data_IF_936539449399
#
_entry.id   IF_936539449399
#
_cell.length_a   1.000
_cell.length_b   1.000
_cell.length_c   1.000
_cell.angle_alpha   90.00
_cell.angle_beta   90.00
_cell.angle_gamma   90.00
#
_symmetry.space_group_name_H-M   'P 1'
#
loop_
_entity.id
_entity.type
_entity.pdbx_description
1 polymer ?
#
# COMPACT_ATOMS: atom_id res chain seq x y z
N UNK A 1 24.23 6.54 -0.05
CA UNK A 1 23.99 4.45 -0.30
C UNK A 1 23.95 4.88 -1.62
N UNK A 2 24.54 4.06 -2.33
CA UNK A 2 24.75 3.95 -3.96
C UNK A 2 23.98 2.48 -4.06
N UNK A 3 23.67 1.98 -5.37
CA UNK A 3 22.90 0.75 -5.93
C UNK A 3 24.46 -0.44 -6.04
N UNK A 4 25.99 0.56 -6.37
CA UNK A 4 27.14 -0.23 -5.79
C UNK A 4 26.78 -0.82 -4.32
N UNK A 5 27.01 0.45 -3.82
CA UNK A 5 27.15 0.18 -2.04
C UNK A 5 26.07 -0.89 -1.80
N UNK A 6 24.96 -1.07 -2.11
CA UNK A 6 23.80 -1.90 -2.72
C UNK A 6 24.28 -3.54 -2.52
N UNK A 7 24.48 -3.30 -3.73
CA UNK A 7 24.73 -4.55 -3.96
C UNK A 7 26.40 -5.34 -3.42
N UNK A 8 27.42 -4.51 -2.88
CA UNK A 8 28.38 -4.81 -2.58
C UNK A 8 28.02 -5.85 -1.26
N UNK A 9 27.45 -4.75 0.13
CA UNK A 9 26.88 -5.69 1.15
C UNK A 9 25.66 -6.34 1.14
N UNK A 10 24.82 -7.05 0.19
CA UNK A 10 23.69 -7.64 0.20
C UNK A 10 24.21 -8.80 0.13
N UNK A 11 24.79 -9.24 -0.50
CA UNK A 11 25.65 -10.69 -0.13
C UNK A 11 26.25 -11.16 0.98
N UNK A 12 26.80 -10.73 1.55
CA UNK A 12 27.44 -10.70 3.04
C UNK A 12 26.39 -10.84 3.72
N UNK A 13 25.39 -9.98 3.96
CA UNK A 13 24.20 -10.07 4.79
C UNK A 13 23.41 -11.02 3.88
N UNK A 14 23.06 -11.73 3.01
CA UNK A 14 22.85 -12.71 2.88
C UNK A 14 23.14 -14.16 3.76
N UNK A 15 24.51 -14.25 3.62
CA UNK A 15 25.37 -15.12 4.54
C UNK A 15 25.04 -15.28 5.60
N UNK A 16 24.93 -14.35 6.50
CA UNK A 16 25.11 -13.86 7.89
C UNK A 16 23.85 -14.49 8.42
N UNK A 17 22.71 -14.02 7.56
CA UNK A 17 21.43 -14.47 7.77
C UNK A 17 21.08 -15.91 8.15
N UNK A 18 21.56 -16.63 7.15
CA UNK A 18 21.62 -18.03 6.78
C UNK A 18 22.32 -18.45 8.15
N UNK A 19 23.44 -17.84 8.30
CA UNK A 19 25.02 -18.33 9.46
C UNK A 19 23.74 -18.09 11.06
N UNK A 20 23.04 -16.90 11.23
CA UNK A 20 22.54 -16.63 12.56
C UNK A 20 21.28 -17.83 12.32
N UNK A 21 20.59 -17.95 11.71
CA UNK A 21 19.28 -18.87 11.35
C UNK A 21 19.88 -20.63 11.57
N UNK A 22 20.67 -20.65 11.14
CA UNK A 22 21.76 -22.26 11.31
C UNK A 22 21.85 -22.04 12.80
N UNK A 23 22.42 -21.30 13.49
CA UNK A 23 22.99 -21.19 14.93
C UNK A 23 21.98 -21.51 16.06
N UNK A 24 20.77 -20.32 15.84
CA UNK A 24 19.66 -19.98 16.62
C UNK A 24 19.11 -21.41 16.25
N UNK A 25 18.75 -22.13 15.20
CA UNK A 25 17.91 -23.43 14.96
C UNK A 25 18.84 -24.93 15.48
N UNK A 26 20.18 -24.71 15.46
CA UNK A 26 20.91 -25.52 16.49
C UNK A 26 21.06 -25.92 17.63
N UNK A 27 20.66 -24.52 18.60
CA UNK A 27 20.39 -24.37 19.78
C UNK A 27 18.82 -24.51 20.34
N UNK A 28 17.81 -24.63 19.64
CA UNK A 28 16.56 -24.94 19.53
C UNK A 28 16.30 -26.21 19.41
N UNK A 29 17.24 -27.04 18.59
CA UNK A 29 17.28 -28.51 18.65
C UNK A 29 17.91 -29.15 19.30
N UNK A 30 18.97 -28.87 19.88
CA UNK A 30 19.72 -29.24 21.43
C UNK A 30 18.81 -29.14 22.62
N UNK A 31 17.91 -28.09 22.61
CA UNK A 31 17.36 -27.74 23.98
C UNK A 31 16.32 -28.87 24.04
N UNK A 32 15.56 -29.07 22.40
CA UNK A 32 14.57 -29.70 22.48
C UNK A 32 14.96 -31.12 22.82
N UNK A 33 15.65 -31.73 22.11
CA UNK A 33 16.48 -33.17 22.32
C UNK A 33 17.01 -33.32 24.15
N UNK A 34 17.68 -32.30 24.93
CA UNK A 34 17.67 -32.68 25.93
C UNK A 34 16.22 -32.34 26.50
N UNK A 35 15.37 -31.58 26.35
CA UNK A 35 13.62 -31.67 27.08
C UNK A 35 13.20 -32.83 26.85
N UNK A 36 13.26 -33.35 25.53
CA UNK A 36 13.10 -34.94 25.70
C UNK A 36 13.48 -36.25 25.70
N UNK A 37 14.15 -36.15 25.96
CA UNK A 37 15.44 -36.80 27.54
C UNK A 37 14.83 -37.02 28.53
N UNK A 38 15.44 -35.65 29.05
CA UNK A 38 15.63 -34.86 31.05
C UNK A 38 13.76 -35.03 31.61
N UNK A 39 12.69 -34.45 30.77
CA UNK A 39 11.59 -34.36 31.70
C UNK A 39 10.19 -35.57 31.55
N UNK A 40 10.54 -36.23 30.70
CA UNK A 40 9.64 -37.27 30.25
C UNK A 40 9.90 -38.15 31.79
N UNK A 41 9.16 -38.28 32.58
CA UNK A 41 8.95 -39.61 33.84
C UNK A 41 8.62 -40.89 33.31
N UNK A 42 8.08 -41.21 32.29
CA UNK A 42 7.07 -42.77 32.25
C UNK A 42 7.89 -43.10 30.95
N UNK A 43 8.29 -43.89 30.56
CA UNK A 43 9.15 -44.71 29.52
C UNK A 43 8.17 -44.69 28.13
N UNK A 44 6.77 -44.89 28.48
CA UNK A 44 5.56 -44.25 27.29
C UNK A 44 5.99 -43.03 26.50
N UNK A 45 5.83 -42.29 27.64
CA UNK A 45 6.03 -40.52 27.38
C UNK A 45 7.44 -40.49 27.00
N UNK A 46 8.71 -40.79 27.44
CA UNK A 46 10.07 -40.67 27.12
C UNK A 46 9.80 -41.10 25.47
N UNK A 47 9.17 -42.44 25.50
CA UNK A 47 9.22 -42.97 23.70
C UNK A 47 8.99 -41.89 22.62
N UNK A 48 7.28 -41.31 23.21
CA UNK A 48 6.38 -40.32 22.32
C UNK A 48 6.93 -39.24 22.05
N UNK A 49 7.54 -38.50 23.06
CA UNK A 49 8.36 -37.24 23.47
C UNK A 49 9.77 -37.56 22.50
N UNK A 50 10.25 -38.58 22.46
CA UNK A 50 10.92 -38.63 21.31
C UNK A 50 11.38 -38.64 20.19
N UNK A 51 10.01 -40.01 19.70
CA UNK A 51 9.75 -39.79 18.20
C UNK A 51 8.73 -38.80 17.72
N UNK A 52 8.02 -37.38 18.45
CA UNK A 52 7.83 -36.34 18.59
C UNK A 52 8.85 -35.21 18.01
N UNK A 53 9.49 -35.29 19.23
CA UNK A 53 10.76 -33.92 18.64
C UNK A 53 11.65 -34.56 17.24
N UNK A 54 11.94 -35.53 17.47
CA UNK A 54 12.44 -36.46 15.92
C UNK A 54 12.05 -35.48 14.36
N UNK A 55 10.22 -36.25 14.38
CA UNK A 55 9.67 -35.34 13.54
C UNK A 55 9.67 -34.39 13.24
N UNK A 56 9.68 -33.23 14.42
CA UNK A 56 9.76 -31.77 14.80
C UNK A 56 11.12 -31.29 13.76
N UNK A 57 12.15 -31.80 14.41
CA UNK A 57 13.45 -31.85 14.13
C UNK A 57 13.63 -31.81 13.06
N UNK A 58 13.35 -33.06 12.08
CA UNK A 58 13.27 -33.53 10.79
C UNK A 58 12.71 -32.39 9.83
N UNK A 59 11.46 -32.04 10.43
CA UNK A 59 10.54 -31.04 9.36
C UNK A 59 11.35 -29.68 9.47
N UNK A 60 11.50 -28.85 10.55
CA UNK A 60 12.39 -27.79 10.88
C UNK A 60 13.94 -27.64 9.85
N UNK A 61 14.47 -28.29 10.09
CA UNK A 61 15.93 -28.99 9.38
C UNK A 61 15.04 -28.93 7.50
N UNK A 62 14.16 -29.16 7.11
CA UNK A 62 13.94 -29.25 5.72
C UNK A 62 13.06 -27.82 5.80
N UNK A 63 12.14 -27.21 6.39
CA UNK A 63 12.03 -26.10 6.07
C UNK A 63 13.02 -24.92 6.26
N UNK A 64 14.10 -24.93 6.79
CA UNK A 64 15.15 -24.63 6.98
C UNK A 64 15.94 -24.69 5.32
N UNK A 65 15.95 -25.86 5.17
CA UNK A 65 16.77 -25.40 3.57
C UNK A 65 15.92 -25.31 2.74
N UNK A 66 14.70 -25.72 2.77
CA UNK A 66 14.00 -25.25 1.59
C UNK A 66 13.65 -24.00 1.81
N UNK A 67 14.12 -23.28 2.98
CA UNK A 67 13.88 -21.32 2.70
C UNK A 67 15.13 -20.54 2.30
N UNK A 68 15.83 -21.68 2.04
CA UNK A 68 17.19 -20.97 1.66
C UNK A 68 17.65 -20.79 -0.38
N UNK A 69 16.91 -21.80 -0.66
CA UNK A 69 16.01 -21.68 -2.11
C UNK A 69 15.68 -20.37 -2.29
N UNK A 70 14.47 -19.37 -1.86
CA UNK A 70 13.88 -18.07 -2.59
C UNK A 70 14.94 -17.32 -1.96
N UNK A 71 16.01 -17.28 -0.49
CA UNK A 71 16.37 -16.47 -0.28
C UNK A 71 18.13 -16.26 -0.92
N UNK A 72 18.31 -17.30 -1.50
CA UNK A 72 19.26 -17.07 -2.52
C UNK A 72 19.20 -16.45 -3.64
N UNK A 73 17.67 -16.67 -3.96
CA UNK A 73 17.43 -15.72 -5.53
C UNK A 73 17.41 -14.48 -5.10
N UNK A 74 17.82 -13.81 -4.15
CA UNK A 74 17.95 -12.00 -4.12
C UNK A 74 18.90 -11.70 -4.68
N UNK A 75 20.12 -12.13 -4.41
CA UNK A 75 21.23 -12.06 -5.11
C UNK A 75 21.82 -13.52 -6.19
N UNK A 76 22.45 -13.31 -7.21
CA UNK A 76 22.84 -13.78 -8.25
C UNK A 76 24.41 -14.73 -7.72
N UNK A 77 24.84 -14.13 -6.87
CA UNK A 77 26.14 -14.55 -6.31
C UNK A 77 26.17 -15.41 -5.19
N UNK A 78 24.91 -15.44 -4.51
CA UNK A 78 23.89 -16.63 -3.78
C UNK A 78 23.54 -17.62 -4.36
N UNK A 79 22.83 -17.37 -5.38
CA UNK A 79 22.12 -18.66 -6.22
C UNK A 79 23.10 -20.20 -6.16
N UNK A 80 24.01 -19.27 -6.76
CA UNK A 80 25.19 -20.93 -6.75
C UNK A 80 25.82 -21.17 -5.33
N UNK A 81 25.31 -21.20 -4.51
CA UNK A 81 25.68 -21.56 -3.09
C UNK A 81 24.85 -22.81 -2.79
N UNK A 82 23.62 -22.63 -2.64
CA UNK A 82 22.57 -23.45 -2.79
C UNK A 82 22.84 -25.36 -3.59
N UNK A 83 22.41 -26.38 -2.85
CA UNK A 83 22.67 -27.39 -3.83
C UNK A 83 21.48 -28.04 -4.60
N UNK A 84 21.90 -28.20 -5.46
CA UNK A 84 21.05 -28.77 -6.77
C UNK A 84 19.33 -29.17 -6.44
N UNK A 85 19.45 -30.11 -5.49
CA UNK A 85 18.94 -31.30 -5.32
C UNK A 85 17.92 -30.62 -3.70
N UNK A 86 18.44 -29.68 -3.57
CA UNK A 86 17.35 -28.63 -2.39
C UNK A 86 16.50 -27.61 -3.33
N UNK A 87 16.77 -27.39 -4.56
CA UNK A 87 16.39 -26.58 -5.48
C UNK A 87 15.48 -27.70 -6.28
N UNK A 88 15.75 -28.81 -6.82
CA UNK A 88 14.46 -29.80 -7.26
C UNK A 88 13.45 -29.86 -6.28
N UNK A 89 13.68 -30.01 -5.07
CA UNK A 89 12.51 -30.31 -4.13
C UNK A 89 11.87 -28.91 -3.87
N UNK A 90 12.59 -28.21 -3.71
CA UNK A 90 11.72 -26.87 -3.58
C UNK A 90 10.85 -26.97 -4.67
N UNK A 91 11.02 -26.64 -6.11
CA UNK A 91 10.54 -26.42 -7.32
C UNK A 91 9.17 -27.42 -7.39
N UNK A 92 9.32 -28.76 -6.49
CA UNK A 92 8.01 -29.84 -6.38
C UNK A 92 7.08 -29.12 -5.25
N UNK A 93 7.85 -28.56 -4.02
CA UNK A 93 6.73 -27.91 -3.62
C UNK A 93 6.18 -26.49 -3.56
N UNK A 94 6.73 -25.78 -4.38
CA UNK A 94 6.03 -24.59 -4.26
C UNK A 94 4.79 -24.32 -4.87
N UNK A 95 3.79 -24.90 -5.59
CA UNK A 95 2.74 -24.90 -5.78
C UNK A 95 1.83 -25.00 -4.13
N UNK A 96 2.51 -25.42 -3.29
CA UNK A 96 1.26 -25.83 -2.08
C UNK A 96 1.94 -24.49 -1.04
N UNK A 97 3.24 -23.70 -1.56
CA UNK A 97 3.31 -22.16 -1.05
C UNK A 97 3.80 -22.38 0.59
N UNK A 98 4.11 -23.79 1.18
CA UNK A 98 4.74 -24.31 2.61
C UNK A 98 6.01 -23.30 2.35
N UNK A 99 6.88 -22.72 1.73
CA UNK A 99 8.05 -21.94 2.12
C UNK A 99 8.23 -21.09 0.94
N UNK A 100 7.54 -20.01 1.49
CA UNK A 100 7.64 -18.52 0.27
C UNK A 100 8.88 -17.83 0.57
N UNK A 101 9.41 -16.97 -0.46
CA UNK A 101 10.83 -16.27 -0.66
C UNK A 101 9.65 -15.10 -0.03
N UNK A 102 10.92 -13.79 0.08
CA UNK A 102 11.03 -12.41 0.47
C UNK A 102 9.97 -12.26 -0.64
N UNK A 103 10.21 -12.42 -1.90
CA UNK A 103 9.18 -11.54 -2.55
C UNK A 103 7.85 -11.97 -3.06
N UNK A 104 7.29 -12.94 -2.20
CA UNK A 104 5.97 -13.75 -2.62
C UNK A 104 5.09 -12.96 -1.16
N UNK A 105 5.90 -12.67 0.22
CA UNK A 105 5.41 -11.71 0.73
C UNK A 105 5.07 -10.37 0.60
N UNK A 106 5.82 -9.82 -0.50
CA UNK A 106 5.44 -8.22 -0.33
C UNK A 106 4.93 -7.98 -1.06
N UNK A 107 3.62 -6.79 -0.48
CA UNK A 107 2.45 -6.66 -0.71
C UNK A 107 2.75 -5.93 -2.15
N UNK A 108 4.08 -5.25 -2.47
CA UNK A 108 4.71 -4.65 -4.01
C UNK A 108 5.96 -5.89 -4.65
N UNK A 109 5.73 -7.20 -4.91
CA UNK A 109 6.29 -7.74 -5.54
C UNK A 109 7.97 -7.13 -6.52
N UNK A 110 7.16 -6.48 -7.32
CA UNK A 110 7.48 -5.30 -8.68
C UNK A 110 7.45 -3.56 -8.11
N UNK A 111 8.68 -3.01 -7.32
CA UNK A 111 8.76 -1.64 -7.38
C UNK A 111 8.70 -1.07 -7.97
N UNK A 112 7.58 -0.12 -8.41
CA UNK A 112 7.71 0.89 -9.13
C UNK A 112 8.02 2.63 -9.47
N UNK A 113 8.30 2.92 -10.31
CA UNK A 113 8.87 4.18 -9.94
C UNK A 113 10.29 4.26 -10.12
N UNK A 114 11.14 3.27 -10.39
CA UNK A 114 12.24 3.09 -10.50
C UNK A 114 12.68 4.41 -11.09
N UNK A 115 12.10 5.19 -12.27
CA UNK A 115 12.64 6.16 -12.93
C UNK A 115 12.28 7.38 -12.76
N UNK A 116 11.24 7.11 -11.35
CA UNK A 116 10.77 8.36 -11.41
C UNK A 116 9.33 7.70 -10.76
N UNK A 117 8.51 8.39 -9.50
CA UNK A 117 6.94 8.26 -9.16
C UNK A 117 6.25 8.70 -10.70
N UNK A 118 5.26 7.84 -11.62
CA UNK A 118 4.56 8.39 -12.31
C UNK A 118 3.42 8.98 -11.85
N UNK A 119 2.84 10.21 -12.49
CA UNK A 119 1.73 11.00 -11.36
C UNK A 119 0.86 11.17 -13.04
N UNK A 120 -0.45 10.82 -13.04
CA UNK A 120 -1.27 11.81 -13.54
C UNK A 120 -1.99 13.36 -13.13
N UNK A 121 -1.60 13.81 -13.60
CA UNK A 121 -2.05 15.59 -13.70
C UNK A 121 -3.21 16.09 -14.13
N UNK A 122 -4.65 16.13 -13.73
CA UNK A 122 -5.72 16.14 -14.28
C UNK A 122 -5.71 17.83 -14.32
N UNK A 123 -5.85 18.34 -15.21
CA UNK A 123 -6.00 19.72 -15.99
C UNK A 123 -7.39 20.24 -16.17
N UNK A 124 -7.66 21.17 -15.87
CA UNK A 124 -9.00 22.06 -16.29
C UNK A 124 -8.58 23.49 -17.14
N UNK A 125 -9.55 23.79 -17.80
CA UNK A 125 -9.76 25.44 -18.27
C UNK A 125 -11.08 25.49 -19.20
N UNK A 126 -11.25 26.92 -19.11
CA UNK A 126 -12.26 27.18 -19.99
C UNK A 126 -12.22 27.52 -21.52
N UNK A 127 -10.79 27.50 -21.89
CA UNK A 127 -10.32 27.67 -23.57
C UNK A 127 -9.71 26.50 -24.13
N UNK A 128 -9.88 25.86 -25.25
CA UNK A 128 -9.32 24.73 -25.71
C UNK A 128 -7.77 25.23 -26.01
N UNK A 129 -7.40 26.52 -25.65
CA UNK A 129 -6.15 27.10 -26.03
C UNK A 129 -5.34 27.02 -24.51
N UNK A 130 -5.94 26.97 -23.42
CA UNK A 130 -5.54 27.29 -22.13
C UNK A 130 -5.65 28.59 -21.61
N UNK A 131 -5.34 29.09 -20.50
CA UNK A 131 -4.23 28.27 -19.78
C UNK A 131 -4.95 27.07 -18.91
N UNK A 132 -4.29 26.43 -19.03
CA UNK A 132 -4.86 24.92 -18.16
C UNK A 132 -4.22 25.02 -16.86
N UNK A 133 -5.21 24.90 -16.08
CA UNK A 133 -5.11 24.54 -14.36
C UNK A 133 -4.83 23.23 -13.88
N UNK A 134 -4.42 22.86 -13.14
CA UNK A 134 -4.20 21.89 -12.62
C UNK A 134 -5.20 21.34 -11.34
N UNK A 135 -5.53 20.59 -10.86
CA UNK A 135 -6.22 20.29 -10.05
C UNK A 135 -5.55 19.51 -8.82
N UNK A 136 -5.55 19.61 -8.03
CA UNK A 136 -4.64 19.40 -6.87
C UNK A 136 -5.62 18.07 -6.14
N UNK A 137 -4.29 17.29 -5.69
CA UNK A 137 -4.85 16.19 -4.87
C UNK A 137 -4.57 16.13 -2.89
N UNK A 138 -5.20 15.73 -2.26
CA UNK A 138 -5.02 15.84 -0.89
C UNK A 138 -4.32 15.38 -0.25
N UNK A 139 -3.42 13.84 -1.18
CA UNK A 139 -2.87 13.05 -0.10
C UNK A 139 -1.66 12.48 -1.62
N UNK A 140 -1.66 12.71 -2.69
CA UNK A 140 -0.62 13.01 -3.84
C UNK A 140 0.18 13.97 -4.39
N UNK A 141 1.21 13.63 -4.54
CA UNK A 141 2.26 14.88 -5.24
C UNK A 141 1.53 15.45 -6.47
N UNK A 142 1.41 16.99 -6.13
CA UNK A 142 1.10 17.48 -7.92
C UNK A 142 1.91 18.87 -7.36
N UNK A 143 1.71 19.64 -6.76
CA UNK A 143 2.48 21.18 -6.79
C UNK A 143 4.23 21.00 -5.80
N UNK A 144 4.95 21.06 -6.64
CA UNK A 144 6.27 20.83 -6.43
C UNK A 144 6.98 21.43 -5.58
N UNK A 145 6.38 22.54 -5.24
CA UNK A 145 6.57 23.03 -3.77
C UNK A 145 6.37 22.85 -2.53
N UNK A 146 5.23 21.52 -2.67
CA UNK A 146 4.54 20.94 -1.19
C UNK A 146 5.30 19.56 -0.82
N UNK A 147 5.07 19.26 0.45
CA UNK A 147 5.38 18.31 1.21
C UNK A 147 4.46 17.20 0.34
N UNK A 148 4.91 15.69 0.90
CA UNK A 148 3.25 15.23 1.64
C UNK A 148 3.09 15.18 3.30
N UNK A 149 1.50 15.00 3.32
CA UNK A 149 1.09 15.08 4.36
C UNK A 149 1.21 13.71 4.89
N UNK A 150 1.64 13.30 6.12
CA UNK A 150 1.55 11.55 7.10
C UNK A 150 0.00 11.39 7.30
N UNK A 151 -0.43 10.71 6.31
CA UNK A 151 -1.78 10.10 6.35
C UNK A 151 -1.90 9.01 7.26
N UNK A 152 -1.04 7.97 7.62
CA UNK A 152 -1.05 6.83 8.62
C UNK A 152 -2.19 7.26 9.40
N UNK A 153 -3.01 6.79 10.07
CA UNK A 153 -3.83 5.27 9.44
C UNK A 153 -4.96 5.64 8.77
N UNK A 154 -4.99 6.78 8.02
CA UNK A 154 -5.92 6.94 6.70
C UNK A 154 -5.37 6.49 5.19
N UNK A 155 -6.37 6.06 4.46
CA UNK A 155 -6.07 5.07 3.82
C UNK A 155 -6.53 5.95 2.61
N UNK A 156 -5.89 6.93 2.22
CA UNK A 156 -6.89 7.76 0.58
C UNK A 156 -6.98 7.20 -0.24
N UNK A 157 -8.30 7.22 -1.15
CA UNK A 157 -8.63 5.63 -1.71
C UNK A 157 -8.54 6.14 -3.07
N UNK A 158 -8.77 7.60 -3.53
CA UNK A 158 -8.54 8.12 -4.45
C UNK A 158 -7.66 8.52 -5.05
N UNK A 159 -6.60 8.90 -4.11
CA UNK A 159 -4.89 9.15 -4.22
C UNK A 159 -4.07 7.96 -4.50
N UNK A 160 -4.61 7.24 -3.98
CA UNK A 160 -4.02 5.50 -3.74
C UNK A 160 -4.41 4.87 -5.67
N UNK A 161 -5.76 5.12 -5.80
CA UNK A 161 -6.20 4.40 -7.40
C UNK A 161 -5.37 5.68 -8.18
N UNK A 162 -5.26 6.74 -7.98
CA UNK A 162 -4.49 7.48 -9.11
C UNK A 162 -2.82 6.33 -8.90
N UNK A 163 -2.07 6.48 -8.36
CA UNK A 163 -1.15 5.95 -8.08
C UNK A 163 -0.95 4.26 -9.27
N UNK A 164 -2.48 3.63 -9.03
CA UNK A 164 -2.20 2.54 -10.07
C UNK A 164 -2.45 2.87 -11.52
N UNK A 165 -3.72 4.14 -12.07
CA UNK A 165 -4.02 4.44 -12.77
C UNK A 165 -2.34 4.84 -13.50
N UNK A 166 -1.58 5.55 -13.08
CA UNK A 166 -0.71 6.13 -13.46
C UNK A 166 0.57 5.28 -14.18
N UNK A 167 0.13 3.72 -14.34
CA UNK A 167 0.88 2.69 -14.16
C UNK A 167 0.64 1.99 -15.48
N UNK A 168 -0.74 2.61 -16.24
CA UNK A 168 -1.23 1.82 -16.64
C UNK A 168 -2.02 2.81 -17.99
N UNK A 169 -3.19 3.08 -18.54
CA UNK A 169 -3.58 3.74 -19.73
C UNK A 169 -4.99 3.75 -18.99
N UNK A 170 -5.54 4.90 -19.23
CA UNK A 170 -6.92 5.41 -19.06
C UNK A 170 -8.15 4.02 -19.81
N UNK A 171 -7.53 3.54 -20.58
CA UNK A 171 -8.41 2.26 -21.28
C UNK A 171 -8.84 1.14 -19.98
N UNK A 172 -7.38 0.71 -19.23
CA UNK A 172 -7.39 0.02 -18.28
C UNK A 172 -7.61 0.20 -16.88
N UNK A 173 -7.82 1.67 -17.51
CA UNK A 173 -8.76 2.20 -15.83
C UNK A 173 -10.01 2.90 -16.18
N UNK A 174 -11.00 2.83 -16.05
CA UNK A 174 -12.50 3.13 -16.84
C UNK A 174 -12.48 4.53 -16.44
N UNK A 175 -12.81 3.93 -14.64
CA UNK A 175 -12.95 4.63 -13.80
C UNK A 175 -12.41 6.20 -13.96
N UNK A 176 -11.21 6.63 -14.54
CA UNK A 176 -10.96 7.62 -14.55
C UNK A 176 -11.63 8.61 -15.48
N UNK A 177 -11.86 8.24 -16.39
CA UNK A 177 -13.06 8.44 -17.42
C UNK A 177 -14.53 9.22 -16.31
N UNK A 178 -14.43 8.27 -15.62
CA UNK A 178 -15.80 8.93 -14.57
C UNK A 178 -15.46 10.03 -13.73
N UNK A 179 -14.22 9.87 -13.41
CA UNK A 179 -13.87 11.28 -12.47
C UNK A 179 -13.69 12.69 -13.05
N UNK A 180 -13.37 12.49 -14.37
CA UNK A 180 -13.11 13.40 -15.55
C UNK A 180 -14.05 14.15 -16.10
N UNK A 181 -14.93 12.91 -16.17
CA UNK A 181 -16.81 13.84 -16.45
C UNK A 181 -17.69 14.10 -15.31
N UNK A 182 -17.27 13.32 -13.97
CA UNK A 182 -17.79 14.62 -12.79
C UNK A 182 -16.87 15.73 -12.42
N UNK A 183 -16.24 15.87 -12.53
CA UNK A 183 -15.33 17.34 -12.92
C UNK A 183 -15.90 18.28 -13.66
N UNK A 184 -15.87 17.64 -14.93
CA UNK A 184 -16.71 18.56 -16.21
C UNK A 184 -18.08 19.10 -15.99
N UNK A 185 -19.14 18.12 -14.98
CA UNK A 185 -19.86 18.66 -14.44
C UNK A 185 -20.08 19.41 -12.96
N UNK A 186 -19.13 19.48 -12.46
CA UNK A 186 -19.15 19.88 -11.06
C UNK A 186 -19.63 19.30 -9.98
N UNK A 187 -19.59 17.46 -10.44
CA UNK A 187 -20.36 17.15 -9.20
C UNK A 187 -19.73 17.30 -7.50
N UNK A 188 -19.84 17.73 -6.70
CA UNK A 188 -19.71 17.97 -4.94
C UNK A 188 -19.49 16.91 -4.80
N UNK A 189 -20.06 15.76 -5.07
CA UNK A 189 -18.91 14.88 -3.78
C UNK A 189 -17.73 14.17 -4.50
N UNK A 190 -17.52 15.11 -6.25
CA UNK A 190 -16.09 14.31 -6.56
C UNK A 190 -14.93 15.57 -6.50
N UNK A 191 -15.60 16.74 -6.61
CA UNK A 191 -14.93 17.58 -6.41
C UNK A 191 -14.32 18.11 -4.80
N UNK A 192 -15.32 17.85 -3.58
CA UNK A 192 -14.82 16.98 -2.20
C UNK A 192 -13.39 16.03 -1.97
N UNK A 193 -13.39 15.41 -3.18
CA UNK A 193 -12.42 14.39 -2.78
C UNK A 193 -10.88 15.18 -3.48
N UNK A 194 -11.26 16.23 -3.96
CA UNK A 194 -9.84 17.20 -4.96
C UNK A 194 -9.74 18.40 -3.61
N UNK A 195 -8.39 18.83 -3.72
CA UNK A 195 -8.34 20.20 -2.79
C UNK A 195 -8.24 21.01 -3.41
N UNK A 196 -9.38 22.28 -2.82
CA UNK A 196 -9.98 23.07 -3.03
C UNK A 196 -9.00 24.01 -2.67
N UNK A 197 -7.74 24.36 -2.38
CA UNK A 197 -6.58 25.55 -1.70
C UNK A 197 -7.12 26.77 -2.73
N UNK A 198 -6.14 26.12 -3.83
CA UNK A 198 -6.15 27.41 -4.73
C UNK A 198 -7.80 27.51 -5.58
N UNK A 199 -8.73 26.37 -5.55
CA UNK A 199 -10.01 27.07 -6.36
C UNK A 199 -9.96 27.29 -8.11
N UNK A 200 -9.16 26.49 -8.59
CA UNK A 200 -8.39 27.21 -10.14
C UNK A 200 -9.49 27.95 -11.32
N UNK A 201 -10.74 27.19 -10.67
CA UNK A 201 -12.39 27.60 -11.12
C UNK A 201 -13.00 28.65 -10.52
N UNK A 202 -12.82 28.71 -9.43
CA UNK A 202 -13.91 29.74 -8.46
C UNK A 202 -15.20 29.16 -8.06
N UNK A 203 -14.89 27.24 -8.34
CA UNK A 203 -16.45 27.04 -7.17
C UNK A 203 -17.25 26.31 -9.09
N UNK A 204 -16.33 26.72 -10.11
CA UNK A 204 -17.09 26.44 -11.25
C UNK A 204 -16.70 25.43 -11.49
N UNK A 205 -17.62 24.53 -12.85
CA UNK A 205 -16.56 23.15 -13.65
C UNK A 205 -15.88 24.07 -14.63
N UNK A 206 -15.01 23.23 -15.28
CA UNK A 206 -13.83 23.65 -16.17
C UNK A 206 -14.80 23.15 -17.60
N UNK A 207 -14.75 23.87 -18.17
CA UNK A 207 -15.32 23.85 -19.72
C UNK A 207 -14.75 22.29 -20.60
N UNK A 208 -13.37 22.61 -20.37
CA UNK A 208 -12.81 21.37 -20.75
C UNK A 208 -11.70 20.69 -19.77
N UNK A 209 -11.43 19.30 -19.93
CA UNK A 209 -10.63 18.63 -19.13
C UNK A 209 -9.55 17.83 -19.76
N UNK A 210 -8.14 17.93 -19.56
CA UNK A 210 -7.36 16.84 -19.63
C UNK A 210 -6.36 16.21 -18.48
N UNK A 211 -5.96 15.26 -19.27
CA UNK A 211 -4.61 14.69 -17.86
C UNK A 211 -3.09 14.70 -18.78
N UNK A 212 -2.57 14.90 -18.21
CA UNK A 212 -0.67 14.74 -18.41
C UNK A 212 -0.02 13.37 -17.38
N UNK A 213 1.10 12.66 -18.02
CA UNK A 213 1.32 11.96 -17.31
C UNK A 213 2.63 12.55 -17.44
N UNK A 214 3.25 12.63 -15.51
CA UNK A 214 4.63 13.03 -15.13
C UNK A 214 5.16 12.32 -14.56
N UNK A 215 6.38 11.83 -14.49
CA UNK A 215 7.39 11.50 -13.51
C UNK A 215 8.40 12.62 -12.50
N UNK A 216 8.06 12.13 -11.15
CA UNK A 216 8.06 13.08 -10.30
C UNK A 216 9.14 12.46 -9.48
N UNK A 217 10.35 13.06 -8.94
CA UNK A 217 11.60 12.76 -8.26
C UNK A 217 12.04 13.60 -7.09
N UNK A 218 12.62 13.28 -5.73
CA UNK A 218 12.43 14.32 -5.35
C UNK A 218 13.50 15.16 -5.64
N UNK A 219 13.46 16.26 -5.02
CA UNK A 219 14.45 17.38 -5.26
C UNK A 219 15.74 17.33 -4.62
N UNK A 220 16.96 17.69 -5.31
CA UNK A 220 18.41 17.23 -4.28
C UNK A 220 18.40 17.97 -3.21
N UNK A 221 18.62 17.60 -2.26
CA UNK A 221 18.98 18.11 -1.34
C UNK A 221 20.08 19.50 -1.24
N UNK A 222 19.68 20.71 -1.33
CA UNK A 222 20.79 22.22 -1.84
C UNK A 222 20.58 23.08 -0.86
N UNK A 223 21.23 23.38 0.33
CA UNK A 223 21.71 24.01 1.29
C UNK A 223 21.25 25.66 0.81
N UNK A 224 20.06 26.20 1.36
CA UNK A 224 20.04 28.00 1.07
C UNK A 224 19.07 28.18 0.15
N UNK A 225 18.29 27.39 -0.97
CA UNK A 225 17.51 27.84 -1.24
C UNK A 225 16.03 27.49 -1.01
N UNK A 226 14.95 28.25 -1.59
CA UNK A 226 13.49 28.02 -1.31
C UNK A 226 13.25 26.22 -2.11
N UNK A 227 13.18 25.87 -1.68
CA UNK A 227 13.64 24.61 -1.98
C UNK A 227 12.10 23.75 -2.50
N UNK A 228 12.06 23.70 -3.73
CA UNK A 228 10.91 22.58 -4.11
C UNK A 228 11.31 21.27 -3.70
N UNK A 229 9.62 20.53 -2.83
CA UNK A 229 10.17 19.18 -2.73
C UNK A 229 10.42 18.32 -4.15
N UNK A 230 9.85 18.87 -5.13
CA UNK A 230 10.05 17.78 -5.69
C UNK A 230 10.66 18.42 -7.47
N UNK A 231 11.29 17.21 -8.20
CA UNK A 231 11.09 18.29 -9.71
C UNK A 231 10.61 16.88 -10.41
N UNK A 232 9.91 17.32 -11.31
CA UNK A 232 9.05 17.05 -12.71
C UNK A 232 9.28 16.69 -13.67
N UNK A 233 8.87 16.01 -14.60
CA UNK A 233 9.53 15.63 -15.81
C UNK A 233 8.38 15.08 -16.65
N UNK A 234 7.47 15.55 -17.58
CA UNK A 234 6.57 15.92 -18.63
C UNK A 234 6.93 14.69 -19.45
N UNK A 235 6.31 13.15 -19.32
CA UNK A 235 6.17 12.36 -20.42
C UNK A 235 5.67 12.10 -21.04
N UNK A 236 3.98 12.74 -21.00
CA UNK A 236 3.06 12.73 -22.51
C UNK A 236 1.42 12.80 -21.62
N UNK A 237 1.01 12.84 -22.64
CA UNK A 237 -0.84 12.97 -22.81
C UNK A 237 -1.27 12.03 -22.14
N UNK A 238 -1.75 11.68 -20.73
CA UNK A 238 -2.81 10.43 -20.50
C UNK A 238 -3.79 10.29 -20.84
N UNK A 239 -4.30 11.33 -20.78
CA UNK A 239 -5.85 11.28 -21.70
C UNK A 239 -6.18 12.58 -23.01
N UNK A 240 -6.94 12.87 -24.14
CA UNK A 240 -7.29 13.86 -24.62
C UNK A 240 -8.05 15.01 -24.27
N UNK A 241 -8.04 15.83 -24.18
CA UNK A 241 -8.95 16.93 -24.47
C UNK A 241 -10.31 16.72 -24.15
N UNK A 242 -10.98 16.57 -23.32
CA UNK A 242 -12.52 16.32 -23.30
C UNK A 242 -13.36 17.00 -22.75
N UNK A 243 -14.79 17.80 -23.39
CA UNK A 243 -15.51 18.48 -22.73
C UNK A 243 -16.55 18.05 -22.75
N UNK A 244 -17.28 18.74 -21.73
CA UNK A 244 -18.94 17.87 -20.81
C UNK A 244 -19.89 17.43 -21.88
N UNK A 245 -20.21 17.56 -23.16
CA UNK A 245 -20.98 17.47 -24.27
C UNK A 245 -20.18 16.53 -25.58
N UNK A 246 -19.04 15.95 -25.12
CA UNK A 246 -17.96 15.40 -25.84
C UNK A 246 -18.58 14.25 -26.43
N UNK A 247 -19.57 13.69 -27.57
CA UNK A 247 -20.10 12.29 -27.83
C UNK A 247 -19.12 10.91 -28.08
N UNK A 248 -18.32 11.29 -28.30
CA UNK A 248 -17.40 10.06 -27.85
C UNK A 248 -17.04 9.08 -26.06
N UNK A 249 -16.88 10.14 -25.54
CA UNK A 249 -16.48 9.95 -23.62
C UNK A 249 -18.46 10.19 -23.58
N UNK A 250 -19.05 10.28 -23.77
CA UNK A 250 -20.29 10.04 -23.40
C UNK A 250 -21.28 8.97 -23.69
N UNK A 251 -20.92 8.12 -24.78
CA UNK A 251 -21.11 6.60 -25.52
C UNK A 251 -20.34 5.75 -24.54
N UNK A 252 -18.81 6.35 -24.25
CA UNK A 252 -18.22 5.34 -23.51
C UNK A 252 -18.13 4.92 -21.77
N UNK A 253 -18.79 6.55 -21.35
CA UNK A 253 -19.04 6.15 -20.33
C UNK A 253 -20.53 5.26 -20.01
N UNK A 254 -21.40 5.91 -21.27
CA UNK A 254 -22.45 4.68 -21.09
C UNK A 254 -22.45 3.20 -21.16
N UNK A 255 -21.41 3.26 -22.06
CA UNK A 255 -21.11 1.43 -22.54
C UNK A 255 -20.71 0.70 -21.08
N UNK A 256 -20.18 1.78 -20.43
CA UNK A 256 -19.26 0.92 -19.28
C UNK A 256 -19.92 1.21 -17.86
N UNK A 257 -21.45 1.56 -18.28
CA UNK A 257 -23.04 1.67 -17.40
C UNK A 257 -22.59 2.51 -15.94
N UNK A 258 -21.62 3.82 -16.41
CA UNK A 258 -21.38 5.14 -15.58
C UNK A 258 -22.96 5.78 -15.19
N UNK A 259 -23.04 6.22 -16.60
CA UNK A 259 -24.01 7.09 -16.73
C UNK A 259 -25.49 6.58 -16.25
N UNK A 260 -25.68 5.55 -15.73
CA UNK A 260 -27.44 5.41 -15.72
C UNK A 260 -27.99 5.77 -14.30
N UNK A 261 -28.57 6.07 -14.66
CA UNK A 261 -29.76 6.63 -13.29
C UNK A 261 -29.80 6.16 -12.23
N UNK A 262 -29.45 6.61 -11.38
CA UNK A 262 -29.49 6.02 -9.89
C UNK A 262 -30.63 5.56 -9.48
N UNK A 263 -30.84 4.01 -9.35
CA UNK A 263 -32.14 3.46 -9.07
C UNK A 263 -32.45 3.84 -7.41
N UNK A 264 -33.53 4.84 -7.63
CA UNK A 264 -34.03 5.33 -5.89
C UNK A 264 -33.86 4.54 -5.10
N UNK A 265 -33.57 3.65 -4.11
CA UNK A 265 -33.48 2.63 -2.97
C UNK A 265 -34.36 2.95 -2.00
N UNK A 266 -35.56 2.45 -1.96
CA UNK A 266 -36.36 2.67 -1.03
C UNK A 266 -35.75 3.04 0.21
N UNK A 267 -35.97 3.81 1.25
CA UNK A 267 -35.76 3.88 2.31
C UNK A 267 -36.58 3.48 3.38
N UNK A 268 -35.74 2.24 4.05
CA UNK A 268 -36.20 1.30 4.85
C UNK A 268 -36.85 2.34 6.30
N UNK A 269 -35.99 3.26 6.88
CA UNK A 269 -36.59 3.71 7.92
C UNK A 269 -35.56 5.11 7.77
N UNK A 270 -36.54 6.10 7.87
CA UNK A 270 -36.26 7.64 8.06
C UNK A 270 -35.42 8.07 8.97
N UNK A 271 -35.67 7.54 10.28
CA UNK A 271 -34.99 8.31 11.52
C UNK A 271 -33.26 7.67 11.30
N UNK A 272 -33.09 6.66 11.12
CA UNK A 272 -31.68 6.30 10.51
C UNK A 272 -31.10 6.71 9.59
N UNK A 273 -32.32 7.11 8.51
CA UNK A 273 -31.40 8.33 7.38
C UNK A 273 -31.28 9.58 7.63
N UNK A 274 -31.70 9.86 8.59
CA UNK A 274 -31.54 11.57 8.92
C UNK A 274 -30.49 11.01 10.10
N UNK A 275 -29.96 10.59 11.24
CA UNK A 275 -28.88 10.18 11.87
C UNK A 275 -27.61 10.07 11.11
N UNK A 276 -28.03 8.94 10.02
CA UNK A 276 -26.58 8.94 9.18
C UNK A 276 -26.05 10.15 8.74
N UNK A 277 -26.93 11.03 7.99
CA UNK A 277 -26.97 12.10 7.23
C UNK A 277 -26.44 13.29 8.05
N UNK A 278 -27.24 13.26 9.40
CA UNK A 278 -26.20 14.38 10.24
C UNK A 278 -25.10 14.26 10.31
N UNK A 279 -24.33 12.33 11.01
CA UNK A 279 -23.41 12.45 10.81
C UNK A 279 -22.39 12.30 9.83
N UNK A 280 -23.08 11.95 8.85
CA UNK A 280 -22.03 12.30 7.51
C UNK A 280 -21.74 13.61 7.33
N UNK A 281 -22.46 14.75 7.79
CA UNK A 281 -22.48 16.18 7.86
C UNK A 281 -20.85 16.49 8.21
N UNK A 282 -21.20 16.17 9.66
CA UNK A 282 -20.27 15.96 10.42
C UNK A 282 -19.09 15.32 10.39
N UNK A 283 -18.75 14.42 9.70
CA UNK A 283 -17.53 13.37 9.45
C UNK A 283 -17.43 14.49 8.42
N UNK A 284 -17.95 14.37 7.54
CA UNK A 284 -17.69 15.89 6.29
C UNK A 284 -16.33 17.25 6.84
N UNK A 285 -16.99 17.46 7.73
CA UNK A 285 -15.57 18.49 8.40
C UNK A 285 -15.04 18.37 8.86
N UNK A 286 -14.16 17.49 8.97
CA UNK A 286 -12.85 16.69 10.13
C UNK A 286 -12.18 16.31 8.90
N UNK A 287 -10.72 16.56 8.77
CA UNK A 287 -10.02 16.19 8.36
C UNK A 287 -9.76 14.61 8.22
N UNK A 288 -9.98 13.36 7.60
CA UNK A 288 -10.02 12.30 7.29
C UNK A 288 -8.73 11.68 8.50
N UNK A 289 -7.87 12.17 8.32
CA UNK A 289 -6.22 11.45 9.10
C UNK A 289 -6.31 12.05 10.77
N UNK A 290 -6.86 13.39 11.28
CA UNK A 290 -7.19 13.48 12.42
C UNK A 290 -8.10 12.81 13.19
N UNK A 291 -8.91 12.80 12.44
CA UNK A 291 -10.58 11.55 12.75
C UNK A 291 -9.92 10.58 13.39
N UNK A 292 -9.11 9.31 12.52
CA UNK A 292 -8.62 8.34 12.54
C UNK A 292 -7.40 8.33 13.96
N UNK A 293 -6.69 9.32 13.35
CA UNK A 293 -5.83 9.72 14.69
C UNK A 293 -6.43 9.79 15.73
N UNK A 294 -7.73 10.64 16.33
CA UNK A 294 -8.25 10.77 17.42
C UNK A 294 -9.05 9.56 18.17
N UNK A 295 -9.52 8.82 17.21
CA UNK A 295 -9.86 7.12 17.71
C UNK A 295 -8.28 6.47 18.17
N UNK A 296 -7.62 6.65 17.22
CA UNK A 296 -6.72 5.30 17.46
C UNK A 296 -6.15 6.06 19.11
N UNK A 297 -5.39 7.33 19.32
CA UNK A 297 -5.05 7.83 20.35
C UNK A 297 -6.00 7.87 21.76
N UNK A 298 -7.31 7.95 21.21
CA UNK A 298 -8.23 7.42 22.60
C UNK A 298 -8.13 5.88 22.77
N UNK A 299 -8.07 5.37 21.81
CA UNK A 299 -8.01 3.56 22.18
C UNK A 299 -6.64 2.96 22.71
N UNK A 300 -5.37 3.71 22.79
CA UNK A 300 -4.39 3.47 23.58
C UNK A 300 -4.39 4.38 24.94
N UNK A 301 -5.61 5.50 24.93
CA UNK A 301 -5.55 6.29 26.36
C UNK A 301 -6.41 5.18 27.00
N UNK A 302 -7.59 4.37 26.54
CA UNK A 302 -8.13 3.85 27.44
C UNK A 302 -7.62 2.62 27.67
N UNK A 303 -6.89 1.41 26.80
CA UNK A 303 -5.91 0.50 26.87
C UNK A 303 -5.14 0.80 28.63
N UNK A 304 -4.32 1.69 27.82
CA UNK A 304 -3.54 2.29 29.00
C UNK A 304 -3.83 2.51 30.51
N UNK A 305 -5.08 3.10 30.37
CA UNK A 305 -5.28 3.60 32.00
C UNK A 305 -6.52 2.44 32.15
N UNK A 306 -7.00 2.00 31.66
CA UNK A 306 -7.86 0.62 31.77
C UNK A 306 -7.04 -0.56 32.77
N UNK A 307 -5.95 -0.80 32.34
CA UNK A 307 -4.88 -1.85 32.83
C UNK A 307 -4.39 -1.71 34.54
N UNK A 308 -5.16 -0.17 34.37
CA UNK A 308 -4.43 0.59 35.77
C UNK A 308 -4.91 0.43 36.90
N UNK A 309 -6.45 -0.28 36.97
CA UNK A 309 -7.45 -0.54 37.59
C UNK A 309 -7.48 -1.62 37.59
N UNK A 310 -7.03 -2.64 37.21
CA UNK A 310 -7.34 -4.11 37.78
C UNK A 310 -6.82 -4.97 38.25
N UNK A 311 -5.38 -4.24 38.46
CA UNK A 311 -4.20 -4.88 39.57
C UNK A 311 -4.44 -4.71 40.88
N UNK A 312 -5.64 -3.94 41.52
CA UNK A 312 -5.41 -3.37 42.57
C UNK A 312 -6.60 -4.28 43.82
N UNK A 313 -7.02 -5.11 42.78
CA UNK A 313 -8.46 -6.17 43.51
C UNK A 313 -7.91 -7.39 43.91
N UNK A 314 -6.77 -8.34 43.85
CA UNK A 314 -5.94 -9.43 43.97
C UNK A 314 -5.41 -9.58 44.45
N UNK A 315 -5.36 -8.70 46.02
CA UNK A 315 -4.49 -8.39 46.94
C UNK A 315 -5.93 -8.63 48.51
N UNK A 316 -6.60 -9.57 48.51
CA UNK A 316 -7.41 -9.65 49.83
C UNK A 316 -8.58 -10.93 49.46
N UNK A 317 -7.71 -12.12 49.59
CA UNK A 317 -8.31 -13.02 50.68
C UNK A 317 -7.39 -14.14 50.67
#
# INVERSE_FOLDING_TARGET
FTQEQFDEILPGFLKMVVIVGLVSMAVVIADSITYSILTPKTVVSKITTTITTAFYVVAVIWLFVMSTVPLSSLHQSQNMTVPLEARRMYNKIEPLHIVNGPKQFALFPKMTGLNGRPEIIIEGSNDIEGPWKEFEFLYKPGNVNNSLPFVAPHTPRLDWQMWWAAQGTYHQNPWIMSLAYRILTGQKEVTALLNDVEKPFGGKPPKYVRATLYHYHFAPWRKGSSQSWWTRERIGEYFPIYSRDHTPLLEYLTKIKVLQPTKEVPITNDILKSALAALRTIVNKIEPSLLLWSIFTAGCAIIITGHSGSSSTQKKK
#
